data_IF_063444160203
#
_entry.id   IF_063444160203
#
_cell.length_a   1.000
_cell.length_b   1.000
_cell.length_c   1.000
_cell.angle_alpha   90.00
_cell.angle_beta   90.00
_cell.angle_gamma   90.00
#
_symmetry.space_group_name_H-M   'P 1'
#
loop_
_entity.id
_entity.type
_entity.pdbx_description
1 polymer ?
#
# COMPACT_ATOMS: atom_id res chain seq x y z
N UNK A 1 -13.45 14.38 6.38
CA UNK A 1 -13.38 12.84 6.90
C UNK A 1 -11.94 12.52 5.83
N UNK A 2 -11.13 12.61 6.47
CA UNK A 2 -9.73 12.03 5.67
C UNK A 2 -10.04 10.44 5.97
N UNK A 3 -10.13 9.41 4.78
CA UNK A 3 -10.72 8.09 4.81
C UNK A 3 -9.26 7.47 4.12
N UNK A 4 -8.67 7.00 5.59
CA UNK A 4 -7.88 5.61 5.33
C UNK A 4 -6.33 6.00 6.17
N UNK A 5 -5.75 4.97 5.88
CA UNK A 5 -4.06 5.41 5.94
C UNK A 5 -3.83 5.26 4.40
N UNK A 6 -2.36 6.07 4.27
CA UNK A 6 -1.52 6.27 3.42
C UNK A 6 -0.16 5.86 4.13
N UNK A 7 0.53 4.72 2.86
CA UNK A 7 2.35 4.75 3.47
C UNK A 7 2.90 4.79 2.05
N UNK A 8 3.96 5.82 2.34
CA UNK A 8 4.89 5.60 0.81
C UNK A 8 5.69 4.81 0.92
N UNK A 9 6.53 4.32 -0.03
CA UNK A 9 7.02 3.16 -0.28
C UNK A 9 8.01 3.24 -1.33
N UNK A 10 9.51 2.67 -1.07
CA UNK A 10 10.15 3.40 -2.18
C UNK A 10 11.00 1.61 -2.27
N UNK A 11 10.97 0.82 -3.63
CA UNK A 11 12.21 0.03 -3.43
C UNK A 11 13.56 0.25 -3.68
N UNK A 12 14.28 -0.61 -3.08
CA UNK A 12 15.78 -0.39 -3.38
C UNK A 12 16.65 0.15 -4.82
N UNK A 13 15.68 -0.99 -5.69
CA UNK A 13 16.19 -0.99 -7.39
C UNK A 13 14.83 -0.08 -7.92
N UNK A 14 14.10 1.02 -7.04
CA UNK A 14 13.55 2.25 -7.72
C UNK A 14 12.52 1.45 -8.36
N UNK A 15 12.02 0.50 -9.37
CA UNK A 15 10.52 0.04 -9.78
C UNK A 15 10.39 -0.95 -9.62
N UNK A 16 9.91 -1.57 -7.96
CA UNK A 16 9.49 -3.37 -8.03
C UNK A 16 7.92 -3.33 -7.92
N UNK A 17 7.24 -3.38 -8.55
CA UNK A 17 5.54 -3.09 -8.81
C UNK A 17 5.39 -4.66 -7.73
N UNK A 18 5.59 -5.72 -7.97
CA UNK A 18 5.65 -6.97 -7.84
C UNK A 18 5.69 -6.70 -6.05
N UNK A 19 6.57 -6.37 -5.37
CA UNK A 19 6.79 -6.45 -4.33
C UNK A 19 6.16 -5.66 -3.75
N UNK A 20 5.27 -4.14 -3.88
CA UNK A 20 4.74 -3.37 -3.52
C UNK A 20 2.98 -4.05 -3.99
N UNK A 21 2.60 -4.83 -4.68
CA UNK A 21 1.57 -5.29 -4.82
C UNK A 21 1.42 -6.58 -3.82
N UNK A 22 2.05 -7.38 -3.60
CA UNK A 22 2.73 -8.02 -2.31
C UNK A 22 2.75 -7.76 -1.26
N UNK A 23 3.60 -6.87 -0.87
CA UNK A 23 3.06 -5.68 0.47
C UNK A 23 1.45 -5.37 0.69
N UNK A 24 1.36 -4.45 -0.28
CA UNK A 24 0.19 -4.02 -0.35
C UNK A 24 -1.09 -5.22 -0.01
N UNK A 25 -1.37 -6.56 -0.49
CA UNK A 25 -2.10 -7.23 -0.89
C UNK A 25 -1.73 -8.28 0.35
N UNK A 26 -1.12 -8.68 0.98
CA UNK A 26 -0.45 -9.34 1.86
C UNK A 26 -1.01 -8.48 3.34
N UNK A 27 -0.37 -7.42 3.34
CA UNK A 27 -0.79 -6.27 4.46
C UNK A 27 -2.33 -6.21 4.58
N UNK A 28 -3.34 -5.85 3.64
CA UNK A 28 -4.44 -5.98 3.40
C UNK A 28 -5.43 -7.61 4.19
N UNK A 29 -4.45 -8.42 3.98
CA UNK A 29 -5.16 -9.85 4.13
C UNK A 29 -4.81 -10.22 5.87
N UNK A 30 -4.01 -9.78 6.11
CA UNK A 30 -3.57 -9.88 7.40
C UNK A 30 -4.41 -9.28 8.29
N UNK A 31 -5.52 -8.29 7.85
CA UNK A 31 -6.48 -7.47 8.28
C UNK A 31 -7.47 -7.68 7.78
N UNK A 32 -7.85 -8.72 6.89
CA UNK A 32 -9.16 -9.03 6.56
C UNK A 32 -10.66 -9.16 7.11
N UNK A 33 -10.38 -9.03 9.14
CA UNK A 33 -11.28 -8.59 9.40
C UNK A 33 -12.06 -7.38 9.68
N UNK A 34 -11.09 -6.74 9.14
CA UNK A 34 -11.42 -5.04 8.96
C UNK A 34 -11.89 -4.91 7.73
N UNK A 35 -12.10 -5.44 6.76
CA UNK A 35 -12.54 -5.02 5.14
C UNK A 35 -11.28 -3.83 4.63
N UNK A 36 -9.84 -4.06 4.77
CA UNK A 36 -9.81 -3.51 4.04
C UNK A 36 -8.98 -3.39 2.61
N UNK A 37 -9.71 -2.14 1.90
CA UNK A 37 -9.47 -2.28 0.43
C UNK A 37 -7.87 -1.31 0.10
N UNK A 38 -7.12 -1.24 -0.86
CA UNK A 38 -6.16 -0.75 -1.41
C UNK A 38 -6.15 -0.68 -2.70
N UNK A 39 -5.40 0.95 -2.45
CA UNK A 39 -4.86 0.72 -4.26
C UNK A 39 -3.74 1.51 -4.19
N UNK A 40 -2.91 1.45 -5.15
CA UNK A 40 -1.52 1.66 -5.71
C UNK A 40 -1.07 2.82 -6.66
N UNK A 41 -0.37 3.75 -6.15
CA UNK A 41 0.34 4.74 -6.95
C UNK A 41 1.58 4.81 -7.22
N UNK A 42 1.95 4.82 -8.58
CA UNK A 42 2.75 5.24 -8.86
C UNK A 42 3.58 6.55 -9.26
N UNK A 43 4.01 7.68 -8.20
CA UNK A 43 4.13 8.63 -7.56
C UNK A 43 5.42 9.29 -8.54
N UNK A 44 5.56 10.38 -9.38
CA UNK A 44 6.61 10.91 -9.86
C UNK A 44 6.68 12.29 -9.41
N UNK A 45 7.61 12.56 -8.62
CA UNK A 45 8.38 14.09 -8.34
C UNK A 45 9.58 14.17 -8.38
N UNK A 46 9.86 15.72 -9.23
CA UNK A 46 10.85 15.76 -9.30
C UNK A 46 12.03 15.05 -10.24
N UNK A 47 11.23 13.84 -11.17
CA UNK A 47 12.18 12.89 -11.66
C UNK A 47 12.45 11.90 -10.66
N UNK A 48 12.01 11.45 -9.13
CA UNK A 48 12.26 10.50 -8.84
C UNK A 48 10.71 9.66 -8.39
N UNK A 49 10.58 8.56 -8.39
CA UNK A 49 9.63 7.94 -8.44
C UNK A 49 9.41 7.24 -7.55
N UNK A 50 8.49 7.45 -7.01
CA UNK A 50 7.95 6.29 -5.53
C UNK A 50 7.09 5.92 -5.55
N UNK A 51 6.12 4.91 -4.35
CA UNK A 51 4.52 4.06 -4.76
C UNK A 51 4.19 4.78 -3.13
N UNK A 52 3.14 5.03 -3.78
CA UNK A 52 2.31 5.25 -2.62
C UNK A 52 1.33 3.83 -2.36
N UNK A 53 0.68 3.49 -0.98
CA UNK A 53 0.12 2.80 -1.26
C UNK A 53 -1.33 3.57 0.26
N UNK A 54 -2.71 3.04 -0.70
CA UNK A 54 -3.78 3.67 -0.25
C UNK A 54 -4.99 2.74 0.60
N UNK A 55 -4.80 2.53 1.93
CA UNK A 55 -5.49 1.48 2.75
C UNK A 55 -6.67 2.01 3.27
N UNK A 56 -8.12 1.13 2.91
CA UNK A 56 -9.25 2.02 3.25
C UNK A 56 -9.83 1.31 4.09
N UNK A 57 -10.53 1.24 4.78
CA UNK A 57 -11.44 0.68 5.58
C UNK A 57 -12.21 1.72 6.55
N UNK A 58 -13.33 1.32 7.08
CA UNK A 58 -14.32 1.83 8.17
C UNK A 58 -13.42 2.30 9.72
N UNK A 59 -12.79 1.41 9.73
CA UNK A 59 -11.79 1.65 10.77
C UNK A 59 -10.60 2.00 10.39
N UNK A 60 -10.38 2.17 9.67
CA UNK A 60 -8.88 2.96 9.00
C UNK A 60 -9.37 4.92 9.03
N UNK A 61 -9.36 5.32 10.06
CA UNK A 61 -9.79 6.83 10.18
C UNK A 61 -9.39 7.03 11.38
N UNK A 62 -9.30 8.75 11.51
CA UNK A 62 -8.68 9.21 12.42
C UNK A 62 -9.22 9.13 14.10
N UNK A 63 -10.09 8.35 14.15
CA UNK A 63 -10.92 8.39 15.46
C UNK A 63 -10.23 7.20 16.04
N UNK A 64 -9.62 6.12 15.30
CA UNK A 64 -9.01 4.95 15.80
C UNK A 64 -7.30 5.09 14.69
N UNK A 65 -6.76 5.68 15.72
CA UNK A 65 -5.10 5.84 15.33
C UNK A 65 -4.67 4.77 15.82
N UNK A 66 -5.15 3.87 16.70
CA UNK A 66 -4.29 2.66 16.85
C UNK A 66 -4.38 1.53 16.11
N UNK A 67 -5.73 1.95 15.09
CA UNK A 67 -5.68 0.44 13.99
C UNK A 67 -5.05 0.85 13.13
N UNK A 68 -4.66 2.66 12.60
CA UNK A 68 -3.66 3.03 11.77
C UNK A 68 -2.00 2.63 12.25
N UNK A 69 -2.30 2.84 13.29
CA UNK A 69 -0.48 2.31 13.33
C UNK A 69 -0.09 0.98 13.17
N UNK A 70 -1.21 0.11 13.73
CA UNK A 70 -1.36 -1.67 13.95
C UNK A 70 -0.92 -1.62 12.09
N UNK A 71 -1.86 -1.32 11.35
CA UNK A 71 -1.58 -1.37 9.97
C UNK A 71 -0.15 -1.10 9.39
N UNK A 72 0.27 0.21 9.77
CA UNK A 72 1.23 0.70 9.24
C UNK A 72 2.37 -0.36 9.79
N UNK A 73 2.83 -0.78 11.16
CA UNK A 73 3.64 -1.76 11.82
C UNK A 73 3.39 -2.67 10.92
N UNK A 74 2.02 -3.44 10.82
CA UNK A 74 2.17 -4.67 9.75
C UNK A 74 3.04 -4.61 8.82
N UNK A 75 2.57 -3.45 7.71
CA UNK A 75 3.11 -3.09 6.59
C UNK A 75 4.61 -3.25 6.87
N UNK A 76 5.29 -2.41 7.63
CA UNK A 76 6.76 -2.40 7.71
C UNK A 76 7.48 -4.04 8.08
N UNK A 77 7.16 -4.43 9.14
CA UNK A 77 7.24 -6.22 9.21
C UNK A 77 6.99 -6.63 7.52
N UNK A 78 5.91 -6.50 7.30
CA UNK A 78 6.09 -7.42 5.90
C UNK A 78 7.45 -7.06 5.09
N UNK A 79 7.47 -5.52 5.12
CA UNK A 79 8.48 -4.91 4.56
C UNK A 79 10.16 -5.52 4.32
N UNK A 80 10.42 -5.83 6.04
CA UNK A 80 11.88 -6.18 6.22
C UNK A 80 11.66 -7.71 5.71
N UNK A 81 10.67 -8.64 5.31
CA UNK A 81 10.70 -10.00 4.91
C UNK A 81 11.53 -9.95 4.03
N UNK A 82 12.42 -11.26 3.41
CA UNK A 82 13.28 -11.20 1.98
C UNK A 82 12.25 -11.46 1.27
N UNK A 83 12.91 -10.74 -0.10
CA UNK A 83 11.65 -10.89 -1.14
C UNK A 83 11.18 -12.00 -1.22
N UNK A 84 12.19 -13.03 -1.19
CA UNK A 84 11.45 -14.52 -1.91
C UNK A 84 10.53 -15.07 -0.50
N UNK A 85 10.45 -14.33 0.11
CA UNK A 85 9.17 -15.08 1.05
C UNK A 85 7.81 -14.11 1.24
N UNK A 86 8.01 -13.02 1.01
CA UNK A 86 6.87 -12.14 0.70
C UNK A 86 6.14 -12.64 -0.72
N UNK A 87 7.36 -12.64 -1.74
CA UNK A 87 6.27 -13.45 -2.85
C UNK A 87 5.88 -14.57 -3.04
N UNK A 88 6.61 -15.73 -2.01
CA UNK A 88 5.71 -16.62 -1.67
C UNK A 88 4.61 -16.59 -1.65
N UNK A 89 4.45 -15.81 -0.19
CA UNK A 89 3.33 -15.76 0.74
C UNK A 89 1.76 -15.14 -0.38
N UNK A 90 2.23 -14.00 -0.90
CA UNK A 90 1.17 -13.48 -2.13
C UNK A 90 1.08 -14.43 -3.13
N UNK A 91 1.81 -15.45 -4.02
CA UNK A 91 1.47 -16.04 -4.79
C UNK A 91 0.65 -16.86 -4.42
N UNK A 92 1.44 -17.64 -3.28
CA UNK A 92 0.01 -18.75 -2.24
C UNK A 92 -1.60 -18.55 -2.04
N UNK A 93 -1.36 -17.27 -1.82
CA UNK A 93 -2.75 -16.52 -1.53
C UNK A 93 -3.46 -16.00 -3.13
N UNK A 94 -2.37 -15.35 -4.16
CA UNK A 94 -3.52 -15.12 -5.55
C UNK A 94 -3.77 -16.31 -6.20
N UNK A 95 -2.93 -17.51 -5.87
CA UNK A 95 -3.70 -18.98 -6.63
C UNK A 95 -4.33 -19.54 -5.73
N UNK A 96 -4.74 -18.90 -4.45
CA UNK A 96 -6.29 -19.29 -4.11
C UNK A 96 -7.64 -18.66 -4.16
N UNK A 97 -7.07 -17.32 -4.99
CA UNK A 97 -8.12 -16.21 -5.47
C UNK A 97 -8.28 -15.14 -3.95
N UNK A 98 -7.80 -15.61 -3.10
CA UNK A 98 -7.59 -14.57 -2.18
C UNK A 98 -7.25 -12.96 -2.10
N UNK A 99 -6.29 -12.93 -2.75
CA UNK A 99 -5.86 -11.82 -3.32
C UNK A 99 -5.80 -11.71 -5.30
N UNK A 100 -5.92 -10.26 -5.13
CA UNK A 100 -6.10 -10.39 -6.83
C UNK A 100 -5.03 -8.95 -7.16
N UNK A 101 -4.12 -8.83 -8.31
CA UNK A 101 -3.50 -7.87 -8.76
C UNK A 101 -4.64 -6.35 -8.99
N UNK A 102 -3.93 -5.30 -8.15
CA UNK A 102 -4.34 -4.30 -8.70
C UNK A 102 -3.96 -3.42 -9.60
N UNK A 103 -4.92 -2.62 -10.55
CA UNK A 103 -3.71 -1.47 -11.21
C UNK A 103 -3.51 -0.38 -10.53
N UNK A 104 -1.90 -0.38 -11.04
CA UNK A 104 -1.06 0.68 -10.80
C UNK A 104 -1.46 2.07 -10.96
N UNK A 105 -2.02 3.02 -10.46
CA UNK A 105 -2.02 3.90 -11.05
C UNK A 105 -1.26 5.42 -11.14
N UNK A 106 -0.41 6.22 -12.18
CA UNK A 106 0.59 6.53 -12.78
C UNK A 106 -0.11 8.01 -11.85
N UNK A 107 0.62 8.41 -11.06
CA UNK A 107 0.71 10.15 -11.02
C UNK A 107 1.43 11.13 -10.90
N UNK A 108 1.64 12.07 -12.20
CA UNK A 108 2.47 12.70 -12.66
C UNK A 108 2.63 13.86 -11.84
N UNK A 109 2.92 14.66 -10.74
CA UNK A 109 2.71 15.39 -9.95
C UNK A 109 4.10 16.85 -10.19
N UNK A 110 3.31 17.87 -10.90
CA UNK A 110 4.57 19.12 -10.98
C UNK A 110 4.51 20.26 -9.52
N UNK A 111 3.87 19.76 -8.44
CA UNK A 111 4.24 20.59 -6.75
C UNK A 111 3.92 19.73 -5.69
N UNK A 112 4.27 20.29 -4.74
CA UNK A 112 4.45 19.46 -3.58
C UNK A 112 3.56 18.55 -2.79
N UNK A 113 3.36 17.30 -3.01
CA UNK A 113 2.75 16.27 -2.51
C UNK A 113 2.97 15.96 -0.98
N UNK A 114 3.54 16.65 -0.16
CA UNK A 114 3.80 16.79 1.27
C UNK A 114 2.44 17.41 2.05
N UNK A 115 1.31 17.81 0.65
CA UNK A 115 0.51 18.66 1.36
C UNK A 115 -0.60 18.00 1.21
N UNK A 116 -1.19 17.65 -0.23
CA UNK A 116 -2.47 16.97 -0.87
C UNK A 116 -2.57 16.03 -0.21
N UNK A 117 -3.75 14.76 -0.12
CA UNK A 117 -3.67 13.51 0.27
C UNK A 117 -4.46 12.91 -1.17
N UNK A 118 -3.52 11.83 -1.41
CA UNK A 118 -3.99 10.97 -2.83
C UNK A 118 -5.33 10.63 -3.28
N UNK A 119 -6.35 10.47 -1.66
CA UNK A 119 -7.54 10.16 -1.67
C UNK A 119 -8.28 11.30 -2.65
N UNK A 120 -7.76 12.33 -3.44
CA UNK A 120 -8.49 13.24 -4.20
C UNK A 120 -8.02 12.76 -5.48
N UNK A 121 -7.46 11.31 -5.43
CA UNK A 121 -7.23 11.00 -7.16
C UNK A 121 -7.73 9.42 -7.74
N UNK A 122 -9.02 9.45 -6.24
CA UNK A 122 -10.07 7.87 -6.10
C UNK A 122 -10.95 7.87 -7.15
#
# INVERSE_FOLDING_TARGET
MEKGLEIAFQTADGMDEALVQALAGVTAYDFRNMDIKYNIFLVDLYGQKYFRILFLSKKLTDLHPEERKRVREKFDENARMSYGEIMKIYHDLKARGIIVDRPIKEVREEYDLWEDPIWQYI
#
